data_IF_481880182025
#
_entry.id   IF_481880182025
#
_cell.length_a   1.000
_cell.length_b   1.000
_cell.length_c   1.000
_cell.angle_alpha   90.00
_cell.angle_beta   90.00
_cell.angle_gamma   90.00
#
_symmetry.space_group_name_H-M   'P 1'
#
loop_
_entity.id
_entity.type
_entity.pdbx_description
1 polymer ?
#
# COMPACT_ATOMS: atom_id res chain seq x y z
N UNK A 1 -53.17 30.12 77.93
CA UNK A 1 -51.67 30.46 77.51
C UNK A 1 -51.45 28.75 77.74
N UNK A 2 -50.71 28.23 77.17
CA UNK A 2 -49.62 28.23 76.31
C UNK A 2 -49.41 26.54 74.90
N UNK A 3 -49.80 26.48 73.70
CA UNK A 3 -49.04 26.23 72.64
C UNK A 3 -49.11 24.53 72.50
N UNK A 4 -50.10 24.18 71.88
CA UNK A 4 -49.95 22.72 71.29
C UNK A 4 -48.79 22.90 70.05
N UNK A 5 -47.86 22.06 69.76
CA UNK A 5 -47.41 21.87 68.61
C UNK A 5 -47.51 20.65 67.79
N UNK A 6 -48.68 21.31 66.78
CA UNK A 6 -48.78 20.57 65.85
C UNK A 6 -47.43 20.09 64.69
N UNK A 7 -46.69 19.20 64.59
CA UNK A 7 -45.25 18.91 63.71
C UNK A 7 -45.81 18.85 62.65
N UNK A 8 -45.89 19.32 61.65
CA UNK A 8 -46.78 19.28 60.10
C UNK A 8 -45.00 18.94 59.53
N UNK A 9 -45.20 17.40 58.89
CA UNK A 9 -44.36 16.70 58.55
C UNK A 9 -44.69 17.32 56.85
N UNK A 10 -43.09 18.07 56.30
CA UNK A 10 -43.10 18.33 55.47
C UNK A 10 -42.83 17.01 54.43
N UNK A 11 -43.82 16.24 53.70
CA UNK A 11 -43.73 15.28 52.28
C UNK A 11 -43.20 16.39 51.48
N UNK A 12 -41.62 16.28 51.04
CA UNK A 12 -41.13 16.71 50.14
C UNK A 12 -41.23 15.83 49.17
N UNK A 13 -42.41 16.20 47.92
CA UNK A 13 -42.57 14.94 46.77
C UNK A 13 -41.34 15.58 45.73
N UNK A 14 -40.28 14.28 45.53
CA UNK A 14 -39.82 14.45 44.56
C UNK A 14 -40.76 14.06 42.97
N UNK A 15 -40.14 15.63 42.40
CA UNK A 15 -40.60 14.87 40.79
C UNK A 15 -40.34 13.37 40.59
N UNK A 16 -40.75 13.13 39.66
CA UNK A 16 -40.92 11.92 38.79
C UNK A 16 -40.09 12.16 37.67
N UNK A 17 -39.02 12.05 38.14
CA UNK A 17 -37.71 12.30 36.17
C UNK A 17 -38.01 10.92 35.64
N UNK A 18 -38.70 10.63 34.30
CA UNK A 18 -38.64 9.46 33.60
C UNK A 18 -37.72 9.95 32.68
N UNK A 19 -36.70 9.25 32.84
CA UNK A 19 -35.56 9.48 31.41
C UNK A 19 -35.82 8.52 30.77
N UNK A 20 -36.27 8.72 29.59
CA UNK A 20 -36.33 7.69 28.31
C UNK A 20 -35.11 7.63 27.32
N UNK A 21 -34.24 6.84 27.66
CA UNK A 21 -32.68 7.23 26.82
C UNK A 21 -33.06 6.13 25.31
N UNK A 22 -32.61 6.83 24.26
CA UNK A 22 -33.08 6.02 22.82
C UNK A 22 -31.54 5.69 23.01
N UNK A 23 -31.27 4.38 22.13
CA UNK A 23 -29.87 4.12 22.00
C UNK A 23 -30.27 3.17 20.51
N UNK A 24 -30.17 3.98 19.39
CA UNK A 24 -30.53 3.38 18.24
C UNK A 24 -28.93 2.96 18.14
N UNK A 25 -28.62 1.16 17.26
CA UNK A 25 -27.85 0.75 16.89
C UNK A 25 -27.59 0.33 15.79
N UNK A 26 -26.87 0.55 15.12
CA UNK A 26 -26.99 0.14 13.98
C UNK A 26 -24.98 -0.80 13.51
N UNK A 27 -25.37 -2.09 12.96
CA UNK A 27 -24.10 -2.76 13.12
C UNK A 27 -23.61 -3.22 11.63
N UNK A 28 -22.10 -2.74 11.58
CA UNK A 28 -21.41 -3.52 10.26
C UNK A 28 -20.58 -4.19 10.77
N UNK A 29 -20.84 -5.12 10.83
CA UNK A 29 -19.69 -6.52 11.26
C UNK A 29 -18.69 -6.65 11.01
N UNK A 30 -18.10 -6.68 9.37
CA UNK A 30 -16.53 -5.95 9.34
C UNK A 30 -16.78 -4.77 7.98
N UNK A 31 -15.50 -4.13 8.27
CA UNK A 31 -15.15 -2.90 7.13
C UNK A 31 -13.99 -3.56 7.42
N UNK A 32 -13.51 -2.66 5.69
CA UNK A 32 -12.08 -2.98 5.03
C UNK A 32 -12.10 -1.61 4.25
N UNK A 33 -11.18 -0.44 4.47
CA UNK A 33 -10.59 0.48 4.24
C UNK A 33 -9.86 0.32 3.63
N UNK A 34 -9.87 0.77 1.96
CA UNK A 34 -8.19 1.01 1.68
C UNK A 34 -7.52 2.01 0.88
N UNK A 35 -6.83 2.92 0.97
CA UNK A 35 -6.95 4.12 0.79
C UNK A 35 -5.47 4.11 0.15
N UNK A 36 -5.26 5.06 -0.97
CA UNK A 36 -4.20 5.09 -2.00
C UNK A 36 -4.21 6.90 -2.69
N UNK A 37 -3.53 7.05 -3.76
CA UNK A 37 -4.32 7.59 -4.71
C UNK A 37 -5.78 7.44 -5.61
N UNK A 38 -6.39 8.45 -5.65
CA UNK A 38 -7.65 7.89 -6.72
C UNK A 38 -7.35 7.85 -7.92
N UNK A 39 -8.67 7.17 -8.82
CA UNK A 39 -8.16 7.35 -10.06
C UNK A 39 -7.48 8.31 -10.80
N UNK A 40 -7.92 9.68 -10.41
CA UNK A 40 -6.99 10.99 -11.07
C UNK A 40 -5.36 11.00 -11.02
N UNK A 41 -5.52 10.23 -10.07
CA UNK A 41 -3.97 10.43 -9.44
C UNK A 41 -3.96 12.06 -8.70
N UNK A 42 -4.74 11.84 -7.91
CA UNK A 42 -4.63 13.18 -6.47
C UNK A 42 -4.30 12.37 -5.49
N UNK A 43 -3.80 13.27 -4.29
CA UNK A 43 -2.87 13.13 -2.56
C UNK A 43 -4.26 12.10 -1.89
N UNK A 44 -3.95 11.60 -1.40
CA UNK A 44 -4.53 10.22 -0.45
C UNK A 44 -6.00 10.39 -0.47
N UNK A 45 -6.96 9.85 -0.85
CA UNK A 45 -8.20 9.84 -0.31
C UNK A 45 -8.75 8.20 -0.38
N UNK A 46 -9.87 8.31 0.60
CA UNK A 46 -10.29 6.52 0.79
C UNK A 46 -11.08 6.55 -0.56
N UNK A 47 -10.54 5.55 -0.98
CA UNK A 47 -10.40 5.00 -2.51
C UNK A 47 -11.40 3.67 -2.56
N UNK A 48 -11.36 2.82 -1.52
CA UNK A 48 -12.79 1.51 -1.19
C UNK A 48 -12.82 1.58 0.17
N UNK A 49 -14.44 0.90 0.06
CA UNK A 49 -15.08 0.71 1.10
C UNK A 49 -15.85 -0.72 1.45
N UNK A 50 -15.01 -1.55 2.06
CA UNK A 50 -15.67 -3.06 1.46
C UNK A 50 -16.36 -3.61 2.98
N UNK A 51 -17.61 -3.66 2.88
CA UNK A 51 -18.39 -4.08 4.13
C UNK A 51 -18.77 -5.12 3.66
N UNK A 52 -18.86 -6.09 4.90
CA UNK A 52 -19.18 -7.43 5.15
C UNK A 52 -20.20 -7.61 5.95
N UNK A 53 -21.55 -7.60 5.11
CA UNK A 53 -23.08 -7.56 5.45
C UNK A 53 -23.08 -9.35 6.41
N UNK A 54 -22.57 -10.28 6.64
CA UNK A 54 -22.96 -11.55 6.40
C UNK A 54 -22.94 -12.64 5.70
N UNK A 55 -22.53 -11.93 4.63
CA UNK A 55 -22.60 -13.17 3.18
C UNK A 55 -21.49 -12.20 2.31
N UNK A 56 -21.80 -11.88 1.03
CA UNK A 56 -21.06 -11.53 0.16
C UNK A 56 -20.48 -10.20 0.32
N UNK A 57 -18.72 -9.81 0.61
CA UNK A 57 -18.17 -8.25 0.56
C UNK A 57 -19.05 -7.65 -0.40
N UNK A 58 -19.63 -6.25 -0.10
CA UNK A 58 -19.94 -5.43 -0.45
C UNK A 58 -19.13 -4.05 -1.10
N UNK A 59 -18.51 -3.98 -2.33
CA UNK A 59 -17.73 -2.94 -2.42
C UNK A 59 -18.85 -2.06 -2.82
N UNK A 60 -18.58 -0.41 -1.56
CA UNK A 60 -19.11 0.46 -2.41
C UNK A 60 -18.76 1.48 -2.86
N UNK A 61 -17.71 1.55 -3.16
CA UNK A 61 -16.52 2.41 -4.26
C UNK A 61 -16.34 1.57 -5.73
N UNK A 62 -17.19 1.27 -6.40
CA UNK A 62 -16.84 0.54 -7.85
C UNK A 62 -15.64 1.66 -8.39
N UNK A 63 -14.54 2.12 -7.83
CA UNK A 63 -13.45 2.72 -8.44
C UNK A 63 -12.05 2.05 -7.61
N UNK A 64 -11.36 2.11 -9.26
CA UNK A 64 -10.32 1.62 -8.61
C UNK A 64 -9.10 2.77 -7.85
N UNK A 65 -8.66 2.08 -6.78
CA UNK A 65 -7.58 2.72 -6.61
C UNK A 65 -6.07 2.62 -7.23
N UNK A 66 -5.05 4.04 -7.40
CA UNK A 66 -4.08 3.66 -7.34
C UNK A 66 -2.44 3.82 -6.38
N UNK A 67 -1.74 2.66 -6.87
CA UNK A 67 -0.74 2.95 -5.43
C UNK A 67 -0.06 4.25 -5.19
N UNK A 68 0.41 4.59 -4.46
CA UNK A 68 1.44 5.66 -4.43
C UNK A 68 3.03 5.33 -3.89
N UNK A 69 3.96 6.40 -4.35
CA UNK A 69 5.51 5.60 -4.30
C UNK A 69 5.20 5.29 -3.08
N UNK A 70 6.10 4.37 -2.19
CA UNK A 70 6.27 4.22 -0.96
C UNK A 70 7.23 5.34 -0.32
N UNK A 71 6.50 5.99 0.78
CA UNK A 71 7.70 7.30 1.18
C UNK A 71 7.24 8.65 0.89
N UNK A 72 6.15 8.57 -0.17
CA UNK A 72 5.61 9.49 -0.58
C UNK A 72 3.90 9.53 -1.19
N UNK A 73 3.40 10.46 -1.54
CA UNK A 73 1.70 10.55 -1.48
C UNK A 73 1.31 10.79 -2.98
N UNK A 74 2.29 10.97 -3.99
CA UNK A 74 2.30 10.87 -5.27
C UNK A 74 1.59 9.46 -5.95
N UNK A 75 0.81 9.05 -6.53
CA UNK A 75 0.25 7.92 -7.21
C UNK A 75 1.48 7.66 -8.32
N UNK A 76 1.10 6.36 -8.43
CA UNK A 76 2.05 5.84 -9.11
C UNK A 76 0.95 6.41 -10.97
N UNK A 77 1.12 6.92 -11.51
CA UNK A 77 0.84 7.01 -12.74
C UNK A 77 2.11 6.61 -14.00
N UNK A 78 1.49 6.32 -15.20
CA UNK A 78 2.74 5.74 -16.45
C UNK A 78 3.76 6.71 -16.44
N UNK A 79 3.75 7.58 -15.99
CA UNK A 79 5.38 8.81 -15.52
C UNK A 79 5.85 8.14 -14.35
N UNK A 80 7.18 7.87 -14.66
CA UNK A 80 7.61 7.56 -13.67
C UNK A 80 8.86 8.69 -12.89
N UNK A 81 8.08 8.84 -11.86
CA UNK A 81 8.43 9.87 -10.84
C UNK A 81 10.18 10.24 -10.79
N UNK A 82 10.53 11.16 -10.67
CA UNK A 82 12.04 11.54 -10.36
C UNK A 82 12.64 10.47 -8.87
N UNK A 83 13.53 10.13 -9.49
CA UNK A 83 13.81 8.90 -8.38
C UNK A 83 13.63 7.87 -8.54
N UNK A 84 12.80 7.32 -9.05
CA UNK A 84 12.30 5.73 -9.47
C UNK A 84 12.83 5.49 -11.15
N UNK A 85 12.66 3.71 -11.16
CA UNK A 85 13.54 3.36 -12.93
C UNK A 85 14.63 2.75 -12.25
N UNK A 86 15.83 2.57 -13.55
CA UNK A 86 16.80 1.73 -13.54
C UNK A 86 18.26 2.25 -13.36
N UNK A 87 18.78 1.28 -12.96
CA UNK A 87 20.13 2.02 -12.53
C UNK A 87 20.93 1.14 -14.01
N UNK A 88 21.59 2.16 -14.61
CA UNK A 88 22.66 2.10 -15.84
C UNK A 88 24.36 2.04 -14.91
N UNK A 89 24.46 0.89 -15.55
CA UNK A 89 26.51 0.75 -15.70
C UNK A 89 26.27 0.33 -16.87
N UNK A 90 27.95 1.69 -17.33
CA UNK A 90 28.75 1.71 -18.29
C UNK A 90 30.07 1.04 -17.81
N UNK A 91 30.57 0.08 -18.64
CA UNK A 91 31.94 -0.51 -18.48
C UNK A 91 32.81 -0.11 -19.64
N UNK A 92 34.09 -0.38 -19.18
CA UNK A 92 34.91 -0.49 -20.43
C UNK A 92 34.86 0.47 -21.44
N UNK A 93 34.60 2.17 -21.02
CA UNK A 93 34.62 2.96 -21.92
C UNK A 93 35.85 3.73 -22.36
N UNK A 94 36.44 3.81 -23.27
CA UNK A 94 37.40 4.58 -24.04
C UNK A 94 37.80 5.35 -23.30
N UNK A 95 38.75 5.83 -22.50
CA UNK A 95 39.45 7.32 -22.18
C UNK A 95 38.46 7.87 -20.98
N UNK A 96 37.50 6.99 -20.22
CA UNK A 96 36.93 7.59 -18.96
C UNK A 96 36.65 6.33 -17.89
N UNK A 97 36.35 6.26 -16.76
CA UNK A 97 35.75 4.95 -15.98
C UNK A 97 35.16 4.59 -16.25
N UNK A 98 34.76 3.14 -15.11
CA UNK A 98 33.74 2.48 -15.56
C UNK A 98 32.55 3.57 -14.58
N UNK A 99 31.57 3.47 -15.20
CA UNK A 99 30.05 4.39 -14.79
C UNK A 99 29.28 3.31 -14.14
N UNK A 100 29.37 3.63 -13.11
CA UNK A 100 27.68 3.07 -12.70
C UNK A 100 27.20 4.55 -12.11
N UNK A 101 25.78 4.66 -12.34
CA UNK A 101 25.02 5.29 -11.62
C UNK A 101 25.22 5.10 -9.77
N UNK A 102 25.05 6.40 -8.94
CA UNK A 102 24.95 6.10 -7.79
C UNK A 102 23.94 5.17 -7.05
N UNK A 103 24.60 4.61 -6.67
CA UNK A 103 23.71 3.34 -5.84
C UNK A 103 22.79 4.10 -5.14
N UNK A 104 21.36 4.36 -5.33
CA UNK A 104 20.29 5.18 -5.09
C UNK A 104 19.80 5.91 -6.04
N UNK A 105 20.84 6.61 -6.91
CA UNK A 105 20.26 7.74 -7.92
C UNK A 105 19.65 6.14 -9.37
N UNK A 106 18.51 6.29 -9.48
CA UNK A 106 17.50 6.12 -10.99
C UNK A 106 17.85 6.85 -11.87
N UNK A 107 18.03 7.11 -13.05
CA UNK A 107 17.97 7.39 -14.24
C UNK A 107 16.50 8.12 -14.69
N UNK A 108 16.29 8.96 -14.05
CA UNK A 108 14.80 9.85 -14.13
C UNK A 108 14.91 11.35 -13.72
N UNK A 109 15.23 11.39 -13.66
CA UNK A 109 15.71 12.94 -13.17
C UNK A 109 16.57 13.66 -14.02
N UNK A 110 15.81 14.99 -14.39
CA UNK A 110 16.52 16.02 -15.51
C UNK A 110 18.30 16.50 -14.84
N UNK A 111 18.22 16.34 -13.50
CA UNK A 111 19.85 16.84 -13.24
C UNK A 111 21.03 15.17 -12.78
N UNK A 112 20.73 14.11 -13.63
CA UNK A 112 21.63 13.02 -13.64
C UNK A 112 22.50 13.38 -14.85
N UNK A 113 23.94 13.35 -14.62
CA UNK A 113 24.64 14.09 -14.98
C UNK A 113 25.65 12.36 -15.34
N UNK A 114 25.42 12.28 -16.77
CA UNK A 114 27.24 10.98 -16.70
C UNK A 114 28.15 11.93 -17.03
N UNK A 115 29.22 11.31 -16.79
CA UNK A 115 30.68 12.37 -17.11
C UNK A 115 30.85 11.56 -18.72
N UNK A 116 31.60 12.35 -19.19
CA UNK A 116 31.52 12.22 -20.20
C UNK A 116 33.08 10.71 -20.88
N UNK A 117 32.25 10.52 -21.57
CA UNK A 117 33.02 8.75 -22.17
C UNK A 117 32.72 8.59 -23.45
N UNK A 118 33.45 8.03 -24.07
CA UNK A 118 33.35 7.46 -25.40
C UNK A 118 32.89 6.19 -25.31
N UNK A 119 32.12 5.99 -26.37
CA UNK A 119 31.93 4.19 -27.06
C UNK A 119 32.94 3.60 -28.00
N UNK A 120 33.34 2.32 -27.13
CA UNK A 120 34.29 1.53 -28.37
C UNK A 120 33.39 0.68 -28.70
N UNK A 121 34.51 -0.72 -29.52
CA UNK A 121 34.03 -1.99 -29.28
C UNK A 121 33.48 -3.14 -28.40
N UNK A 122 34.15 -2.40 -26.76
CA UNK A 122 34.03 -3.56 -25.63
C UNK A 122 33.39 -2.42 -24.69
N UNK A 123 32.73 -1.26 -24.88
CA UNK A 123 32.12 -0.70 -24.27
C UNK A 123 30.52 -1.37 -23.95
N UNK A 124 30.36 -1.73 -22.54
CA UNK A 124 29.67 -2.20 -22.17
C UNK A 124 28.23 -1.38 -21.17
N UNK A 125 27.10 -1.50 -22.08
CA UNK A 125 26.35 -0.20 -21.12
C UNK A 125 25.19 -1.59 -21.04
N UNK A 126 24.52 -1.53 -20.08
CA UNK A 126 23.44 -2.90 -19.39
C UNK A 126 22.99 -1.86 -17.98
N UNK A 127 21.37 -2.07 -18.04
CA UNK A 127 20.78 -2.32 -17.13
C UNK A 127 21.08 -3.23 -15.62
N UNK A 128 21.78 -2.84 -14.70
CA UNK A 128 21.94 -3.70 -13.42
C UNK A 128 20.82 -4.36 -13.01
N UNK A 129 19.92 -3.05 -12.83
CA UNK A 129 18.70 -3.08 -11.24
C UNK A 129 17.89 -2.04 -11.91
N UNK A 130 16.10 -2.70 -12.06
CA UNK A 130 15.21 -1.72 -11.50
C UNK A 130 14.46 -1.86 -10.73
N UNK A 131 14.63 -1.40 -9.11
CA UNK A 131 13.19 -1.26 -8.10
C UNK A 131 12.15 -0.54 -8.09
N UNK A 132 11.00 -0.79 -8.21
CA UNK A 132 10.15 0.36 -8.11
C UNK A 132 9.34 -0.38 -6.42
N UNK A 133 8.79 0.73 -5.91
CA UNK A 133 8.33 0.90 -4.76
C UNK A 133 7.05 1.62 -4.52
N UNK A 134 6.11 0.79 -4.43
CA UNK A 134 4.35 1.41 -4.28
C UNK A 134 3.83 0.97 -2.90
N UNK A 135 3.36 1.55 -2.48
CA UNK A 135 2.09 1.32 -1.76
C UNK A 135 0.85 1.49 -1.62
N UNK A 136 -0.18 1.11 -0.58
CA UNK A 136 -1.08 1.16 -0.22
C UNK A 136 -1.57 0.79 0.80
N UNK A 137 -2.98 1.45 1.24
CA UNK A 137 -2.71 1.00 2.97
C UNK A 137 -4.32 0.70 3.40
N UNK A 138 -4.42 -0.08 3.97
CA UNK A 138 -5.65 -0.66 4.96
C UNK A 138 -5.78 -0.48 6.22
N UNK A 139 -6.77 -0.15 6.39
CA UNK A 139 -7.84 -0.13 7.66
C UNK A 139 -9.11 -0.86 7.83
N UNK A 140 -8.70 -1.72 9.03
CA UNK A 140 -9.83 -2.32 9.24
C UNK A 140 -10.22 -3.54 10.74
N UNK A 141 -11.66 -3.46 10.84
CA UNK A 141 -11.96 -3.81 12.16
C UNK A 141 -12.15 -5.37 12.15
N UNK A 142 -11.37 -5.97 11.05
CA UNK A 142 -11.92 -7.83 11.13
C UNK A 142 -10.49 -7.77 10.00
N UNK A 143 -10.48 -9.49 10.89
CA UNK A 143 -9.37 -10.23 9.60
C UNK A 143 -9.39 -10.28 8.28
N UNK A 144 -8.53 -9.69 7.18
CA UNK A 144 -8.99 -9.83 5.93
C UNK A 144 -7.74 -10.35 4.83
N UNK A 145 -7.63 -10.45 3.77
CA UNK A 145 -7.39 -11.44 2.81
C UNK A 145 -6.95 -10.14 1.73
N UNK A 146 -5.88 -10.80 1.28
CA UNK A 146 -5.38 -9.87 0.15
C UNK A 146 -5.13 -11.18 -1.50
N UNK A 147 -5.65 -10.84 -2.14
CA UNK A 147 -5.36 -11.67 -3.20
C UNK A 147 -4.56 -10.42 -4.58
N UNK A 148 -3.77 -11.38 -5.65
CA UNK A 148 -3.13 -10.43 -6.50
C UNK A 148 -3.31 -11.29 -7.42
N UNK A 149 -3.61 -10.61 -9.35
CA UNK A 149 -3.93 -11.12 -10.46
C UNK A 149 -2.80 -9.88 -11.16
N UNK A 150 -1.84 -10.75 -12.24
CA UNK A 150 -0.79 -10.00 -12.86
C UNK A 150 -1.57 -10.09 -14.11
N UNK A 151 -1.17 -8.88 -15.33
CA UNK A 151 -1.50 -9.19 -16.95
C UNK A 151 -0.50 -8.20 -17.61
N UNK A 152 -0.16 -8.64 -19.05
CA UNK A 152 0.59 -8.25 -19.22
C UNK A 152 -0.34 -6.67 -19.83
N UNK A 153 0.57 -6.13 -19.95
CA UNK A 153 0.04 -4.88 -20.84
C UNK A 153 -0.14 -4.74 -22.75
N UNK A 154 1.53 -5.53 -22.96
CA UNK A 154 1.66 -5.78 -24.61
C UNK A 154 2.44 -6.90 -24.58
N UNK A 155 3.62 -7.47 -23.99
CA UNK A 155 3.96 -8.77 -23.96
C UNK A 155 4.04 -9.59 -22.95
N UNK A 156 3.21 -10.74 -23.04
CA UNK A 156 3.61 -11.65 -21.69
C UNK A 156 4.63 -12.19 -21.60
N UNK A 157 5.66 -12.04 -22.13
CA UNK A 157 7.03 -12.54 -21.78
C UNK A 157 7.76 -11.62 -20.35
N UNK A 158 6.65 -10.51 -20.63
CA UNK A 158 7.17 -8.88 -19.47
C UNK A 158 7.01 -9.79 -18.25
N UNK A 159 6.33 -10.51 -17.82
CA UNK A 159 5.45 -10.95 -16.30
C UNK A 159 6.90 -12.20 -15.89
N UNK A 160 7.46 -12.52 -17.00
CA UNK A 160 8.69 -13.64 -16.60
C UNK A 160 10.10 -12.85 -15.96
N UNK A 161 9.78 -11.02 -16.60
CA UNK A 161 11.03 -10.37 -16.29
C UNK A 161 10.66 -9.80 -15.27
N UNK A 162 9.55 -9.47 -14.61
CA UNK A 162 9.24 -8.75 -13.27
C UNK A 162 9.00 -9.14 -12.09
N UNK A 163 9.48 -8.89 -11.36
CA UNK A 163 9.07 -9.44 -9.61
C UNK A 163 8.59 -8.81 -9.19
N UNK A 164 7.75 -9.11 -7.87
CA UNK A 164 7.22 -8.61 -6.50
C UNK A 164 7.26 -9.42 -5.52
N UNK A 165 7.69 -8.86 -4.60
CA UNK A 165 7.14 -9.12 -3.29
C UNK A 165 6.57 -7.92 -2.53
N UNK A 166 5.74 -8.43 -1.48
CA UNK A 166 4.99 -7.63 -0.67
C UNK A 166 5.73 -7.94 0.44
N UNK A 167 5.46 -6.69 1.84
CA UNK A 167 5.69 -6.53 2.51
C UNK A 167 4.90 -5.72 3.55
N UNK A 168 4.56 -5.28 5.16
CA UNK A 168 4.12 -4.62 5.51
C UNK A 168 4.81 -3.21 6.57
N UNK A 169 4.37 -2.52 6.47
CA UNK A 169 4.76 -1.05 7.80
C UNK A 169 3.93 -0.74 9.02
N UNK A 170 3.87 -1.52 9.95
CA UNK A 170 2.78 -1.24 10.92
C UNK A 170 2.06 0.38 11.06
N UNK A 171 3.67 1.50 11.11
CA UNK A 171 3.68 3.09 11.18
C UNK A 171 4.79 3.47 10.88
N UNK A 172 4.76 4.58 10.40
CA UNK A 172 5.53 5.72 9.30
C UNK A 172 4.59 7.00 9.26
N UNK A 173 5.55 7.94 8.73
CA UNK A 173 5.30 8.62 7.71
C UNK A 173 5.63 8.60 6.63
N UNK A 174 4.98 9.08 5.78
CA UNK A 174 4.92 9.46 4.01
C UNK A 174 4.52 10.86 3.91
N UNK A 175 5.11 12.00 3.40
CA UNK A 175 5.19 13.02 2.57
C UNK A 175 4.35 13.84 3.91
N UNK A 176 5.34 13.75 5.16
CA UNK A 176 4.60 13.93 6.45
C UNK A 176 2.91 13.88 7.31
N UNK A 177 2.45 13.21 6.30
CA UNK A 177 1.44 12.15 6.73
C UNK A 177 1.52 11.15 7.81
N UNK A 178 1.73 11.34 8.78
CA UNK A 178 1.38 9.68 10.02
C UNK A 178 0.59 9.19 9.91
N UNK A 179 1.01 7.56 9.87
CA UNK A 179 0.21 6.39 10.12
C UNK A 179 0.30 5.25 10.82
N UNK A 180 -0.55 4.65 11.38
CA UNK A 180 -0.06 3.90 12.31
C UNK A 180 -0.14 3.43 13.49
N UNK A 181 -0.40 4.91 14.06
CA UNK A 181 -0.27 4.75 15.72
C UNK A 181 -1.48 4.30 16.12
N UNK A 182 -2.23 4.17 15.87
CA UNK A 182 -3.28 3.01 16.04
C UNK A 182 -4.02 1.86 16.05
N UNK A 183 -2.53 1.68 14.74
CA UNK A 183 -2.23 0.09 14.15
C UNK A 183 -1.78 -1.07 14.66
N UNK A 184 -2.05 -2.30 14.32
CA UNK A 184 -1.26 -3.34 14.93
C UNK A 184 -0.90 -4.57 13.57
N UNK A 185 0.10 -4.80 13.74
CA UNK A 185 0.57 -6.03 12.02
C UNK A 185 -0.99 -7.21 11.98
N UNK A 186 -1.27 -6.91 10.94
CA UNK A 186 -3.21 -7.85 10.60
C UNK A 186 -2.49 -9.37 10.85
N UNK A 187 -1.35 -9.69 11.98
CA UNK A 187 -1.75 -11.14 12.19
C UNK A 187 -0.46 -12.08 13.06
N UNK A 188 -0.78 -13.02 12.77
CA UNK A 188 -0.37 -13.70 14.79
C UNK A 188 1.10 -13.42 14.91
N UNK A 189 1.70 -13.43 13.60
CA UNK A 189 3.64 -13.40 14.18
C UNK A 189 4.39 -12.51 14.24
N UNK A 190 3.60 -10.98 13.92
CA UNK A 190 4.21 -9.94 14.69
C UNK A 190 5.29 -8.89 14.20
N UNK A 191 5.41 -10.01 12.60
CA UNK A 191 6.61 -9.10 12.16
C UNK A 191 6.17 -8.29 10.65
N UNK A 192 6.68 -7.88 10.19
CA UNK A 192 6.09 -7.14 9.02
C UNK A 192 6.46 -8.06 7.30
N UNK A 193 6.94 -9.34 7.81
CA UNK A 193 6.60 -10.35 6.91
C UNK A 193 5.76 -11.44 7.23
N UNK A 194 5.16 -11.57 8.38
CA UNK A 194 4.53 -12.58 8.53
C UNK A 194 3.36 -12.94 7.80
N UNK A 195 2.10 -13.48 8.04
CA UNK A 195 0.88 -13.94 6.95
C UNK A 195 1.37 -13.30 5.66
N UNK A 196 2.31 -12.58 5.42
CA UNK A 196 2.70 -12.83 3.46
C UNK A 196 3.13 -14.50 3.37
N UNK A 197 1.92 -14.84 2.40
CA UNK A 197 2.45 -15.69 1.85
C UNK A 197 4.10 -16.57 1.24
N UNK A 198 4.46 -15.36 0.68
CA UNK A 198 5.90 -15.27 -0.18
C UNK A 198 7.09 -14.53 0.31
N UNK A 199 7.59 -15.43 1.37
CA UNK A 199 8.81 -14.54 2.19
C UNK A 199 9.93 -14.17 1.21
N UNK A 200 9.66 -14.01 0.11
CA UNK A 200 10.92 -13.66 -1.15
C UNK A 200 9.98 -13.25 -2.43
N UNK A 201 10.75 -12.81 -3.56
CA UNK A 201 10.21 -12.65 -4.69
C UNK A 201 9.60 -13.28 -5.71
N UNK A 202 8.43 -13.30 -6.18
CA UNK A 202 7.62 -13.74 -6.82
C UNK A 202 7.65 -13.46 -8.14
N UNK A 203 7.59 -14.30 -9.51
CA UNK A 203 7.53 -14.14 -10.75
C UNK A 203 6.12 -13.53 -11.26
N UNK A 204 5.82 -12.10 -11.62
CA UNK A 204 4.75 -11.47 -12.09
C UNK A 204 3.85 -12.93 -12.97
N UNK A 205 4.52 -13.45 -13.89
CA UNK A 205 4.15 -14.84 -14.59
C UNK A 205 3.32 -16.48 -13.77
N UNK A 206 3.71 -15.99 -12.21
CA UNK A 206 2.91 -16.64 -11.29
C UNK A 206 1.55 -16.35 -10.94
N UNK A 207 1.12 -14.81 -11.25
CA UNK A 207 0.09 -14.24 -10.65
C UNK A 207 -0.92 -14.24 -11.75
N UNK A 208 -1.33 -14.53 -13.01
CA UNK A 208 -2.03 -14.81 -13.99
C UNK A 208 -3.36 -15.03 -13.87
N UNK A 209 -3.34 -15.97 -12.69
CA UNK A 209 -4.98 -16.90 -12.10
C UNK A 209 -5.84 -15.95 -11.26
N UNK A 210 -4.88 -15.24 -10.91
CA UNK A 210 -5.36 -14.91 -8.83
C UNK A 210 -4.59 -16.17 -7.91
N UNK A 211 -4.09 -14.91 -6.88
CA UNK A 211 -3.46 -15.95 -5.72
C UNK A 211 -3.31 -15.01 -4.77
N UNK A 212 -3.93 -15.65 -3.43
CA UNK A 212 -3.58 -15.09 -2.41
C UNK A 212 -2.03 -14.75 -1.94
N UNK A 213 -1.78 -13.53 -1.99
CA UNK A 213 -0.53 -12.58 -1.37
C UNK A 213 0.01 -12.74 0.27
N UNK A 214 -1.59 -12.37 0.57
CA UNK A 214 -1.10 -12.22 2.20
C UNK A 214 -2.86 -13.05 2.76
N UNK A 215 -2.39 -13.35 3.87
CA UNK A 215 -3.46 -14.53 4.66
C UNK A 215 -2.91 -13.43 6.29
N UNK A 216 -4.54 -12.23 6.45
CA UNK A 216 -4.76 -11.83 7.77
C UNK A 216 -5.38 -12.68 8.94
N UNK A 217 -4.92 -12.88 9.94
CA UNK A 217 -5.82 -13.45 11.00
C UNK A 217 -6.27 -12.12 12.17
N UNK A 218 -6.51 -11.46 11.90
CA UNK A 218 -6.29 -9.70 12.69
C UNK A 218 -6.99 -8.92 12.16
N UNK A 219 -7.74 -7.70 13.28
CA UNK A 219 -7.61 -6.86 12.15
C UNK A 219 -6.76 -5.92 12.19
N UNK A 220 -6.22 -4.87 11.12
CA UNK A 220 -5.17 -3.72 11.61
C UNK A 220 -5.67 -2.66 12.75
N UNK A 221 -6.98 -1.88 13.25
CA UNK A 221 -7.18 -1.11 13.71
C UNK A 221 -7.32 -1.85 15.56
N UNK A 222 -5.63 -1.45 16.37
CA UNK A 222 -5.68 -1.77 16.75
C UNK A 222 -6.63 -1.24 18.94
N UNK A 223 -6.71 0.17 18.50
CA UNK A 223 -7.26 1.40 19.33
C UNK A 223 -8.38 1.84 18.21
N UNK A 224 -9.02 3.14 18.93
CA UNK A 224 -9.72 4.01 18.38
C UNK A 224 -8.60 4.90 17.60
N UNK A 225 -8.70 5.65 16.66
CA UNK A 225 -7.53 6.15 16.22
C UNK A 225 -8.44 7.25 14.50
N UNK A 226 -7.89 8.01 14.16
CA UNK A 226 -8.45 8.13 12.49
C UNK A 226 -7.97 6.81 11.57
N UNK A 227 -8.25 7.24 10.27
CA UNK A 227 -8.01 6.06 8.98
C UNK A 227 -6.77 5.86 9.07
N UNK A 228 -5.59 6.60 9.42
CA UNK A 228 -4.54 6.67 8.40
C UNK A 228 -3.82 6.23 10.02
N UNK A 229 -4.26 6.41 11.60
CA UNK A 229 -3.97 5.77 12.94
C UNK A 229 -3.81 4.08 12.96
N UNK A 230 -5.23 4.20 12.19
CA UNK A 230 -5.76 2.52 12.12
C UNK A 230 -4.87 1.57 10.87
N UNK A 231 -4.54 2.16 10.38
CA UNK A 231 -4.11 1.42 8.86
C UNK A 231 -2.74 0.97 9.06
N UNK A 232 -2.57 -0.33 8.54
CA UNK A 232 -1.01 -0.66 7.99
C UNK A 232 -1.04 -0.59 6.24
N UNK A 233 0.43 -0.15 6.23
CA UNK A 233 0.86 -0.02 4.93
C UNK A 233 1.45 -1.96 4.33
N UNK A 234 0.60 -1.45 3.07
CA UNK A 234 1.40 -3.20 2.25
C UNK A 234 2.33 -2.37 1.30
N UNK A 235 3.87 -2.81 1.32
CA UNK A 235 4.56 -1.97 0.84
C UNK A 235 4.97 -3.27 -0.55
N UNK A 236 4.99 -2.71 -1.67
CA UNK A 236 5.41 -3.85 -3.09
C UNK A 236 6.30 -3.43 -3.57
N UNK A 237 7.66 -4.41 -3.60
CA UNK A 237 8.96 -4.58 -4.17
C UNK A 237 8.90 -5.10 -5.15
N UNK A 238 8.88 -4.17 -6.58
CA UNK A 238 8.80 -5.18 -8.05
C UNK A 238 10.43 -4.39 -7.99
N UNK A 239 10.60 -5.60 -8.61
CA UNK A 239 12.13 -6.05 -9.62
C UNK A 239 12.09 -6.59 -10.84
N UNK A 240 12.65 -5.57 -11.82
CA UNK A 240 12.55 -6.01 -12.82
C UNK A 240 14.29 -6.57 -12.94
N UNK A 241 14.11 -8.27 -13.26
CA UNK A 241 15.63 -9.53 -13.20
C UNK A 241 15.83 -9.80 -14.70
N UNK A 242 16.17 -8.88 -15.36
CA UNK A 242 17.26 -9.22 -17.02
C UNK A 242 18.59 -9.37 -16.51
N UNK A 243 19.02 -9.73 -16.80
CA UNK A 243 20.58 -9.71 -17.11
C UNK A 243 20.88 -9.02 -18.66
N UNK A 244 21.69 -8.30 -18.93
CA UNK A 244 22.49 -7.49 -19.69
C UNK A 244 21.67 -7.11 -20.85
N UNK A 245 21.04 -6.33 -20.78
CA UNK A 245 20.20 -5.89 -22.36
C UNK A 245 21.31 -4.88 -22.83
N UNK A 246 21.23 -5.29 -24.11
CA UNK A 246 22.24 -4.46 -25.26
C UNK A 246 21.55 -3.19 -25.91
N UNK A 247 22.02 -1.90 -25.96
CA UNK A 247 21.59 -0.85 -27.25
C UNK A 247 21.22 -1.40 -28.07
N UNK A 248 21.68 -2.49 -28.92
CA UNK A 248 21.12 -3.14 -29.98
C UNK A 248 19.82 -3.82 -29.85
N UNK A 249 18.98 -3.67 -28.69
CA UNK A 249 17.71 -3.83 -28.54
C UNK A 249 16.92 -2.59 -28.94
N UNK A 250 17.35 -1.69 -28.88
CA UNK A 250 16.52 -0.47 -29.55
C UNK A 250 15.55 0.28 -28.44
N UNK A 251 14.78 0.26 -28.45
CA UNK A 251 13.57 0.68 -27.48
C UNK A 251 13.13 -0.61 -26.78
N UNK A 252 12.98 -0.72 -25.90
CA UNK A 252 12.30 -1.93 -25.09
C UNK A 252 11.31 -1.53 -24.22
N UNK A 253 10.11 -1.79 -23.71
CA UNK A 253 9.49 -1.48 -22.46
C UNK A 253 8.56 -2.46 -22.06
N UNK A 254 8.60 -2.32 -20.63
CA UNK A 254 8.20 -3.49 -19.83
C UNK A 254 7.07 -3.50 -18.60
N UNK A 255 6.26 -3.73 -19.19
CA UNK A 255 5.32 -3.48 -18.32
C UNK A 255 4.00 -4.20 -18.06
N UNK A 256 3.48 -4.72 -16.86
CA UNK A 256 2.46 -5.16 -16.22
C UNK A 256 1.32 -4.49 -15.47
N UNK A 257 -0.01 -4.52 -15.37
CA UNK A 257 -0.57 -4.28 -14.72
C UNK A 257 -1.04 -5.09 -13.35
N UNK A 258 -0.93 -4.75 -12.54
CA UNK A 258 -1.10 -5.59 -11.15
C UNK A 258 -2.43 -5.57 -10.29
N UNK A 259 -3.27 -6.52 -9.64
CA UNK A 259 -4.29 -5.92 -9.20
C UNK A 259 -4.62 -6.73 -8.05
N UNK A 260 -4.53 -5.88 -7.10
CA UNK A 260 -4.65 -6.17 -5.29
C UNK A 260 -6.10 -5.83 -4.73
N UNK A 261 -6.50 -7.22 -4.61
CA UNK A 261 -8.06 -7.52 -4.15
C UNK A 261 -7.62 -7.30 -3.06
N UNK A 262 -8.42 -6.22 -1.78
CA UNK A 262 -8.40 -6.71 -0.35
C UNK A 262 -10.20 -7.44 -0.36
N UNK A 263 -10.39 -8.14 0.72
CA UNK A 263 -11.14 -8.78 0.94
C UNK A 263 -11.39 -9.33 2.66
N UNK A 264 -12.42 -9.72 2.96
CA UNK A 264 -13.17 -10.04 4.07
C UNK A 264 -13.68 -11.80 4.06
N UNK A 265 -12.68 -12.34 4.44
CA UNK A 265 -13.30 -14.19 4.51
C UNK A 265 -14.18 -14.42 5.41
#
# INVERSE_FOLDING_TARGET
MSTAVLGAGLCLSQTSIGNTIDRPHFNVDGVAIVWAADASGTAPIVSDFIIDSGGADTDLINGDAHTVITGSLAPTDNAFPDGTGATLRIQNSPGGGNQTTRQGDRFNSASDVLNPFRLGANTDVRTIRSDILTSFYVATNKAFNIDVIAAPVSDPADLNLIRVRMRMTESGTDDGLAFGAAAQIPHSGNTNRSGVQWGGYRRLSTLTAGRDIFRGNRRTAASPGTIADQSVRFDLDYRWNTGNIDLSDGTFDVEADVIYTVYIP
#
